data_IF_891999268216
#
_entry.id   IF_891999268216
#
_cell.length_a   1.000
_cell.length_b   1.000
_cell.length_c   1.000
_cell.angle_alpha   90.00
_cell.angle_beta   90.00
_cell.angle_gamma   90.00
#
_symmetry.space_group_name_H-M   'P 1'
#
loop_
_entity.id
_entity.type
_entity.pdbx_description
1 polymer ?
#
# COMPACT_ATOMS: atom_id res chain seq x y z
N UNK A 1 -0.31 0.75 31.00
CA UNK A 1 0.27 1.30 29.99
C UNK A 1 0.88 0.53 29.16
N UNK A 2 1.89 -0.77 30.27
CA UNK A 2 3.08 -1.36 29.11
C UNK A 2 3.11 -2.22 28.07
N UNK A 3 1.56 -2.43 28.11
CA UNK A 3 1.15 -2.84 26.56
C UNK A 3 1.78 -2.03 25.11
N UNK A 4 1.26 -1.13 25.14
CA UNK A 4 2.28 -0.24 23.99
C UNK A 4 3.70 0.19 23.66
N UNK A 5 4.22 0.15 25.34
CA UNK A 5 5.65 0.44 25.45
C UNK A 5 5.85 -1.11 24.41
N UNK A 6 5.86 -2.10 25.12
CA UNK A 6 6.71 -3.41 24.40
C UNK A 6 6.85 -3.49 22.81
N UNK A 7 5.48 -2.69 22.18
CA UNK A 7 5.25 -2.65 20.91
C UNK A 7 6.45 -1.31 20.23
N UNK A 8 6.60 -0.50 20.93
CA UNK A 8 7.53 0.64 20.68
C UNK A 8 8.94 0.15 20.95
N UNK A 9 9.45 -0.64 21.80
CA UNK A 9 10.59 -1.75 22.16
C UNK A 9 10.49 -2.41 20.74
N UNK A 10 9.84 -3.10 20.47
CA UNK A 10 9.66 -3.51 18.82
C UNK A 10 10.41 -3.16 17.61
N UNK A 11 9.62 -1.94 17.80
CA UNK A 11 10.08 -1.09 16.68
C UNK A 11 11.44 -0.32 16.59
N UNK A 12 11.76 0.21 17.32
CA UNK A 12 13.33 0.36 18.08
C UNK A 12 13.96 -0.69 17.18
N UNK A 13 13.60 -1.94 17.30
CA UNK A 13 14.35 -3.62 17.28
C UNK A 13 14.43 -3.36 16.08
N UNK A 14 13.07 -2.79 14.91
CA UNK A 14 12.99 -2.98 13.92
C UNK A 14 13.99 -1.95 13.17
N UNK A 15 13.79 -0.74 13.84
CA UNK A 15 15.14 0.34 13.06
C UNK A 15 16.44 -0.13 13.42
N UNK A 16 16.94 -0.48 14.08
CA UNK A 16 18.21 -0.88 14.16
C UNK A 16 18.32 -2.42 12.80
N UNK A 17 17.57 -3.31 12.40
CA UNK A 17 17.61 -4.13 11.59
C UNK A 17 17.39 -3.49 10.14
N UNK A 18 16.69 -2.10 10.19
CA UNK A 18 16.61 -1.55 8.88
C UNK A 18 17.84 -0.79 8.51
N UNK A 19 18.38 -0.86 9.28
CA UNK A 19 19.78 0.22 9.37
C UNK A 19 21.34 -0.69 8.38
N UNK A 20 21.17 -2.20 9.02
CA UNK A 20 22.27 -3.50 8.66
C UNK A 20 21.51 -3.73 7.17
N UNK A 21 22.32 -3.53 6.20
CA UNK A 21 21.96 -4.21 4.48
C UNK A 21 21.29 -5.33 4.82
N UNK A 22 22.04 -6.17 5.43
CA UNK A 22 21.92 -7.57 5.38
C UNK A 22 20.78 -7.94 6.05
N UNK A 23 19.84 -7.03 7.24
CA UNK A 23 18.53 -7.47 7.50
C UNK A 23 17.19 -6.98 6.97
N UNK A 24 17.37 -6.56 5.69
CA UNK A 24 16.96 -4.95 5.06
C UNK A 24 15.42 -5.47 4.53
N UNK A 25 15.45 -6.72 4.02
CA UNK A 25 13.72 -7.42 3.59
C UNK A 25 13.23 -7.51 5.30
N UNK A 26 14.06 -8.96 5.69
CA UNK A 26 13.49 -9.16 6.89
C UNK A 26 12.64 -8.16 8.04
N UNK A 27 13.07 -6.94 7.90
CA UNK A 27 13.04 -5.52 8.83
C UNK A 27 11.87 -4.78 8.25
N UNK A 28 11.51 -5.17 6.54
CA UNK A 28 10.43 -4.53 5.51
C UNK A 28 8.79 -5.89 5.79
N UNK A 29 9.45 -6.73 6.22
CA UNK A 29 8.73 -8.14 6.36
C UNK A 29 8.04 -8.01 7.71
N UNK A 30 9.02 -7.91 8.82
CA UNK A 30 8.07 -7.85 10.39
C UNK A 30 7.43 -6.35 10.35
N UNK A 31 7.76 -5.28 9.98
CA UNK A 31 6.83 -4.05 9.43
C UNK A 31 5.55 -4.08 8.99
N UNK A 32 5.63 -4.80 7.69
CA UNK A 32 4.50 -5.88 7.37
C UNK A 32 3.69 -6.17 7.87
N UNK A 33 4.10 -7.50 9.08
CA UNK A 33 3.42 -7.84 9.81
C UNK A 33 2.65 -7.34 11.37
N UNK A 34 3.09 -6.34 11.89
CA UNK A 34 2.95 -5.36 12.79
C UNK A 34 2.19 -4.65 11.96
N UNK A 35 1.85 -4.02 10.99
CA UNK A 35 0.60 -3.29 10.84
C UNK A 35 -0.79 -4.29 10.23
N UNK A 36 -0.15 -5.89 9.92
CA UNK A 36 -1.56 -6.76 10.27
C UNK A 36 -1.76 -7.32 11.27
N UNK A 37 -0.96 -7.22 12.33
CA UNK A 37 -1.18 -7.51 13.61
C UNK A 37 -2.08 -6.34 14.67
N UNK A 38 -1.93 -5.43 14.25
CA UNK A 38 -2.26 -3.99 14.71
C UNK A 38 -4.13 -3.51 14.24
N UNK A 39 -3.96 -4.41 12.77
CA UNK A 39 -5.28 -4.39 12.14
C UNK A 39 -5.96 -5.25 12.54
N UNK A 40 -5.71 -6.70 12.91
CA UNK A 40 -6.75 -7.84 13.84
C UNK A 40 -6.48 -7.32 15.28
N UNK A 41 -6.02 -6.97 15.79
CA UNK A 41 -6.23 -6.63 17.12
C UNK A 41 -7.57 -5.09 17.56
N UNK A 42 -7.14 -4.00 16.37
CA UNK A 42 -8.14 -2.96 16.41
C UNK A 42 -9.57 -3.67 15.97
N UNK A 43 -10.00 -4.42 15.09
CA UNK A 43 -10.87 -5.29 14.45
C UNK A 43 -11.17 -6.53 14.13
N UNK A 44 -10.97 -7.00 15.54
CA UNK A 44 -11.48 -8.45 15.88
C UNK A 44 -12.35 -9.22 15.44
N UNK A 45 -13.69 -8.70 14.81
CA UNK A 45 -14.82 -8.73 13.87
C UNK A 45 -14.72 -9.40 12.44
N UNK A 46 -13.22 -8.46 12.18
CA UNK A 46 -13.26 -8.48 10.87
C UNK A 46 -12.40 -9.81 10.42
N UNK A 47 -13.08 -10.56 9.32
CA UNK A 47 -12.72 -12.08 8.71
C UNK A 47 -11.79 -12.08 8.15
N UNK A 48 -11.59 -11.15 7.11
CA UNK A 48 -10.70 -11.10 6.07
C UNK A 48 -9.35 -10.49 6.53
N UNK A 49 -8.53 -10.62 6.49
CA UNK A 49 -6.66 -9.81 6.73
C UNK A 49 -6.98 -8.71 5.93
N UNK A 50 -7.44 -8.94 4.48
CA UNK A 50 -7.10 -7.57 3.74
C UNK A 50 -7.73 -6.26 4.08
N UNK A 51 -8.92 -6.70 4.99
CA UNK A 51 -10.09 -5.70 5.19
C UNK A 51 -9.61 -4.92 6.56
N UNK A 52 -9.01 -5.65 7.66
CA UNK A 52 -8.44 -5.41 8.67
C UNK A 52 -7.10 -4.26 8.39
N UNK A 53 -6.29 -5.55 7.20
CA UNK A 53 -5.23 -4.51 7.34
C UNK A 53 -5.60 -3.00 7.15
N UNK A 54 -6.19 -3.68 5.48
CA UNK A 54 -6.10 -1.91 5.02
C UNK A 54 -7.08 -0.64 5.56
N UNK A 55 -7.62 -1.12 6.30
CA UNK A 55 -8.77 -0.43 7.18
C UNK A 55 -7.96 0.58 8.40
N UNK A 56 -6.72 -0.17 9.22
CA UNK A 56 -5.81 0.27 10.21
C UNK A 56 -5.56 1.14 9.40
N UNK A 57 -4.56 0.40 8.19
CA UNK A 57 -3.76 1.82 7.27
C UNK A 57 -4.17 3.14 7.14
N UNK A 58 -5.70 3.11 7.13
CA UNK A 58 -5.96 4.27 6.52
C UNK A 58 -6.76 5.35 7.20
N UNK A 59 -7.01 4.27 9.22
CA UNK A 59 -8.09 5.24 9.72
C UNK A 59 -6.71 5.74 10.66
N UNK A 60 -5.88 4.68 11.17
CA UNK A 60 -4.68 5.03 11.83
C UNK A 60 -3.36 5.95 11.00
N UNK A 61 -2.82 5.63 10.32
CA UNK A 61 -1.56 5.52 9.46
C UNK A 61 -1.08 7.32 9.43
N UNK A 62 -2.40 8.42 9.39
CA UNK A 62 -2.09 9.93 9.32
C UNK A 62 -1.78 9.90 7.79
N UNK A 63 -1.64 9.14 6.93
CA UNK A 63 -1.61 8.94 5.49
C UNK A 63 -2.77 8.77 4.70
N UNK A 64 -3.84 8.90 4.80
CA UNK A 64 -4.90 8.32 4.19
C UNK A 64 -4.41 8.68 2.61
N UNK A 65 -4.78 10.19 2.48
CA UNK A 65 -4.58 10.39 0.92
C UNK A 65 -3.20 9.84 0.63
N UNK A 66 -2.19 9.76 0.75
CA UNK A 66 -1.35 9.00 0.26
C UNK A 66 -1.46 8.05 -0.36
N UNK A 67 -1.95 6.59 0.90
CA UNK A 67 -2.39 5.53 0.60
C UNK A 67 -3.48 5.23 -0.27
N UNK A 68 -4.76 6.40 -0.68
CA UNK A 68 -5.45 5.97 -1.77
C UNK A 68 -5.17 6.86 -3.00
N UNK A 69 -4.12 7.29 -2.97
CA UNK A 69 -3.33 7.61 -4.61
C UNK A 69 -3.37 5.99 -5.54
N UNK A 70 -3.43 6.79 -6.62
CA UNK A 70 -3.69 5.44 -7.48
C UNK A 70 -2.30 5.21 -8.19
N UNK A 71 -1.91 4.34 -8.58
CA UNK A 71 -0.58 4.16 -9.37
C UNK A 71 -0.76 3.76 -10.66
N UNK A 72 -0.76 4.64 -11.79
CA UNK A 72 -1.09 4.69 -12.73
C UNK A 72 -0.01 3.74 -13.69
N UNK A 73 1.13 3.36 -13.43
CA UNK A 73 1.93 2.36 -14.35
C UNK A 73 1.36 1.12 -13.79
N UNK A 74 0.75 0.84 -12.84
CA UNK A 74 0.59 -0.64 -12.14
C UNK A 74 -0.99 -0.51 -12.90
N UNK A 75 -1.93 0.59 -13.15
CA UNK A 75 -3.04 0.09 -13.79
C UNK A 75 -2.96 0.14 -14.79
N UNK A 76 -1.98 0.60 -15.99
CA UNK A 76 -1.78 0.10 -17.35
C UNK A 76 -1.15 -0.83 -17.19
N UNK A 77 -0.26 -1.43 -16.61
CA UNK A 77 0.31 -2.65 -16.81
C UNK A 77 -0.42 -3.89 -16.04
N UNK A 78 -1.90 -4.14 -15.44
CA UNK A 78 -2.56 -4.74 -14.88
C UNK A 78 -2.70 -6.11 -15.67
N UNK A 79 -3.48 -5.65 -16.78
CA UNK A 79 -3.07 -6.94 -17.75
C UNK A 79 -2.17 -8.25 -17.90
N UNK A 80 -1.32 -7.99 -18.03
CA UNK A 80 0.43 -8.19 -18.09
C UNK A 80 1.14 -8.49 -16.92
N UNK A 81 0.54 -8.16 -15.66
CA UNK A 81 1.17 -8.40 -13.81
C UNK A 81 0.36 -10.05 -13.64
N UNK A 82 1.42 -10.00 -12.43
CA UNK A 82 1.35 -11.66 -12.01
C UNK A 82 -0.25 -11.49 -11.52
N UNK A 83 -1.48 -9.98 -11.72
CA UNK A 83 -2.66 -10.05 -10.91
C UNK A 83 -3.77 -10.26 -12.27
N UNK A 84 -3.06 -10.86 -13.52
CA UNK A 84 -4.08 -10.66 -14.79
C UNK A 84 -5.38 -10.98 -14.39
N UNK A 85 -5.26 -12.83 -13.65
CA UNK A 85 -6.24 -13.52 -13.71
C UNK A 85 -7.13 -13.23 -12.75
N UNK A 86 -7.14 -12.54 -11.24
CA UNK A 86 -7.25 -12.17 -10.23
C UNK A 86 -8.72 -11.34 -10.46
N UNK A 87 -9.40 -12.20 -9.90
CA UNK A 87 -11.42 -12.00 -10.18
C UNK A 87 -12.07 -10.51 -9.83
N UNK A 88 -10.97 -9.88 -8.66
CA UNK A 88 -10.96 -8.54 -8.51
C UNK A 88 -10.79 -8.01 -9.38
N UNK A 89 -9.79 -7.99 -9.95
CA UNK A 89 -9.48 -6.62 -10.88
C UNK A 89 -10.20 -6.62 -12.20
N UNK A 90 -10.67 -8.29 -12.70
CA UNK A 90 -11.55 -8.41 -13.86
C UNK A 90 -12.48 -7.70 -13.88
N UNK A 91 -13.25 -7.55 -12.42
CA UNK A 91 -14.90 -6.43 -12.55
C UNK A 91 -14.20 -5.43 -13.26
N UNK A 92 -13.43 -4.61 -13.38
CA UNK A 92 -13.19 -3.52 -13.90
C UNK A 92 -13.61 -3.21 -15.41
N UNK A 93 -14.76 -2.56 -15.98
CA UNK A 93 -14.86 -3.02 -17.40
C UNK A 93 -14.29 -1.77 -18.06
N UNK A 94 -13.95 -1.76 -19.64
CA UNK A 94 -13.35 -0.72 -20.27
C UNK A 94 -12.05 -0.48 -19.50
N UNK A 95 -10.92 -1.23 -19.93
CA UNK A 95 -9.73 -1.13 -19.13
C UNK A 95 -9.01 0.02 -20.53
N UNK A 96 -9.70 -0.84 -21.48
CA UNK A 96 -8.71 -0.54 -22.91
C UNK A 96 -8.53 1.03 -22.92
N UNK A 97 -9.99 1.54 -22.87
CA UNK A 97 -10.97 2.42 -23.05
C UNK A 97 -10.11 3.77 -21.96
N UNK A 98 -10.36 3.56 -20.35
CA UNK A 98 -10.14 4.07 -19.44
C UNK A 98 -8.24 4.55 -19.96
N UNK A 99 -7.38 3.27 -20.19
CA UNK A 99 -5.94 3.18 -20.32
C UNK A 99 -5.65 4.26 -21.16
N UNK A 100 -6.59 4.34 -22.73
CA UNK A 100 -6.51 5.68 -23.62
C UNK A 100 -6.32 6.80 -22.95
N UNK A 101 -7.43 7.57 -22.48
CA UNK A 101 -7.93 8.31 -21.55
C UNK A 101 -6.67 8.76 -20.49
N UNK A 102 -5.78 7.74 -20.07
CA UNK A 102 -5.22 7.98 -18.89
C UNK A 102 -3.80 8.27 -19.99
N UNK A 103 -3.30 7.46 -20.46
CA UNK A 103 -2.18 7.61 -21.55
C UNK A 103 -2.18 9.03 -22.12
N UNK A 104 -3.02 9.44 -22.73
CA UNK A 104 -3.31 10.75 -23.37
C UNK A 104 -3.22 12.13 -22.20
N UNK A 105 -3.19 11.71 -21.26
CA UNK A 105 -3.55 12.73 -20.24
C UNK A 105 -2.13 12.54 -19.32
N UNK A 106 -1.34 11.72 -19.01
CA UNK A 106 -0.42 11.48 -18.27
C UNK A 106 1.23 11.25 -19.13
N UNK A 107 0.44 10.52 -20.31
CA UNK A 107 1.77 9.88 -21.51
C UNK A 107 1.79 8.41 -21.12
N UNK A 108 2.65 7.38 -21.87
CA UNK A 108 2.66 6.35 -22.22
C UNK A 108 3.41 5.82 -20.94
N UNK A 109 3.55 4.34 -20.58
CA UNK A 109 4.30 3.98 -19.61
C UNK A 109 5.73 4.21 -18.83
N UNK A 110 6.89 4.75 -20.03
CA UNK A 110 7.40 5.42 -19.90
C UNK A 110 7.98 6.55 -19.43
N UNK A 111 6.87 7.65 -19.78
CA UNK A 111 6.98 8.81 -19.21
C UNK A 111 6.32 8.70 -17.98
N UNK A 112 4.94 7.67 -17.77
CA UNK A 112 4.48 7.22 -16.33
C UNK A 112 5.43 7.00 -15.31
N UNK A 113 6.37 6.50 -15.77
CA UNK A 113 7.58 5.59 -14.42
C UNK A 113 8.16 6.81 -14.33
N UNK A 114 8.78 8.27 -15.10
CA UNK A 114 10.15 8.64 -14.95
C UNK A 114 9.45 10.00 -14.75
N UNK A 115 7.71 10.10 -14.10
CA UNK A 115 7.03 11.36 -14.37
C UNK A 115 6.10 11.73 -13.47
N UNK A 116 5.14 11.85 -13.33
CA UNK A 116 3.59 11.62 -12.60
C UNK A 116 3.28 10.29 -12.87
N UNK A 117 3.28 9.35 -11.59
CA UNK A 117 2.83 7.85 -11.14
C UNK A 117 1.80 7.64 -10.29
N UNK A 118 1.92 8.88 -9.45
CA UNK A 118 0.40 8.73 -8.29
C UNK A 118 0.21 9.83 -8.47
N UNK A 119 -1.03 9.49 -8.64
CA UNK A 119 -2.47 10.57 -8.73
C UNK A 119 -3.82 10.72 -7.69
N UNK A 120 -4.02 11.19 -6.97
CA UNK A 120 -5.54 11.20 -6.52
C UNK A 120 -7.00 10.25 -7.15
N UNK A 121 -7.51 9.87 -6.47
CA UNK A 121 -8.52 9.06 -6.98
C UNK A 121 -9.51 10.09 -7.76
N UNK A 122 -9.47 11.10 -7.15
CA UNK A 122 -10.22 12.19 -7.87
C UNK A 122 -9.62 12.81 -8.99
N UNK A 123 -8.60 13.35 -9.26
CA UNK A 123 -7.95 13.68 -10.28
C UNK A 123 -8.13 12.39 -11.73
N UNK A 124 -7.64 10.85 -11.20
CA UNK A 124 -7.73 9.75 -12.12
C UNK A 124 -9.42 9.71 -12.53
N UNK A 125 -10.73 9.98 -11.72
CA UNK A 125 -11.97 10.33 -12.09
C UNK A 125 -12.32 11.17 -13.16
N UNK A 126 -11.63 12.22 -12.49
CA UNK A 126 -11.79 13.89 -13.36
C UNK A 126 -11.34 13.09 -14.39
N UNK A 127 -9.68 13.20 -14.51
CA UNK A 127 -9.47 12.40 -16.50
C UNK A 127 -10.30 12.06 -17.45
N UNK A 128 -10.98 10.34 -16.28
CA UNK A 128 -11.58 9.33 -17.60
C UNK A 128 -13.42 10.69 -17.63
N UNK A 129 -13.80 10.95 -16.86
CA UNK A 129 -15.09 11.59 -17.06
C UNK A 129 -15.04 12.58 -18.01
N UNK A 130 -13.80 13.27 -18.14
CA UNK A 130 -13.33 14.43 -19.45
C UNK A 130 -13.78 13.84 -20.92
N UNK A 131 -13.65 12.16 -20.94
CA UNK A 131 -13.30 11.90 -22.18
C UNK A 131 -14.00 10.27 -21.96
N UNK A 132 -15.46 10.93 -22.04
CA UNK A 132 -16.36 9.78 -21.86
C UNK A 132 -16.49 8.90 -23.25
N UNK A 133 -16.45 7.63 -22.98
CA UNK A 133 -16.27 6.44 -24.24
C UNK A 133 -17.66 5.58 -24.52
N UNK A 134 -18.35 5.20 -25.55
CA UNK A 134 -19.69 3.75 -25.52
C UNK A 134 -19.65 2.99 -24.35
N UNK A 135 -20.48 2.96 -23.53
CA UNK A 135 -21.09 1.82 -22.22
C UNK A 135 -19.63 2.42 -21.30
N UNK A 136 -19.46 3.48 -21.01
CA UNK A 136 -18.56 4.29 -19.67
C UNK A 136 -19.51 3.83 -18.73
N UNK A 137 -19.03 2.97 -17.69
CA UNK A 137 -19.08 2.83 -16.32
C UNK A 137 -18.68 3.36 -15.12
N UNK A 138 -19.58 5.00 -14.60
CA UNK A 138 -18.87 5.56 -13.57
C UNK A 138 -18.48 5.01 -12.41
N UNK A 139 -20.08 4.27 -12.12
CA UNK A 139 -20.23 3.61 -10.78
C UNK A 139 -18.96 2.35 -10.69
N UNK A 140 -19.12 1.50 -11.45
CA UNK A 140 -17.91 0.38 -11.90
C UNK A 140 -17.02 0.92 -11.62
N UNK A 141 -16.41 2.03 -12.35
CA UNK A 141 -14.67 2.52 -12.19
C UNK A 141 -14.63 3.00 -10.52
N UNK A 142 -15.43 3.66 -10.33
CA UNK A 142 -15.76 4.33 -8.70
C UNK A 142 -15.47 3.25 -7.60
N UNK A 143 -15.93 1.77 -7.64
CA UNK A 143 -16.15 0.57 -6.73
C UNK A 143 -14.76 0.11 -7.56
N UNK A 144 -14.30 -0.09 -7.88
CA UNK A 144 -13.36 -0.58 -8.34
C UNK A 144 -11.64 -0.04 -8.64
N UNK A 145 -11.58 1.35 -8.58
CA UNK A 145 -10.13 1.79 -8.90
C UNK A 145 -9.46 2.29 -7.64
N UNK A 146 -10.29 1.72 -6.21
CA UNK A 146 -9.12 1.57 -5.05
C UNK A 146 -8.40 0.33 -5.12
N UNK A 147 -8.49 -0.67 -5.93
CA UNK A 147 -7.76 -1.86 -6.53
C UNK A 147 -6.47 -1.82 -6.55
N UNK A 148 -6.32 -0.17 -7.41
CA UNK A 148 -5.02 -0.05 -8.47
C UNK A 148 -4.25 1.30 -6.86
N UNK A 149 -4.97 1.44 -5.87
CA UNK A 149 -4.12 2.49 -5.00
C UNK A 149 -2.89 1.65 -4.32
N UNK A 150 -2.19 2.68 -3.70
CA UNK A 150 -0.81 2.41 -2.75
C UNK A 150 -1.01 1.58 -1.48
N UNK A 151 -2.51 1.37 -1.11
CA UNK A 151 -3.05 0.83 -0.17
C UNK A 151 -3.53 -0.78 -0.47
N UNK A 152 -3.96 -0.72 -1.71
CA UNK A 152 -3.94 -2.50 -2.05
C UNK A 152 -2.64 -2.64 -2.46
N UNK A 153 -1.66 -1.86 -2.87
CA UNK A 153 -0.58 -2.22 -3.12
C UNK A 153 0.00 -2.95 -1.74
N UNK A 154 -0.12 -2.07 -1.03
CA UNK A 154 1.01 -2.33 0.06
C UNK A 154 0.17 -4.13 0.49
N UNK A 155 -0.73 -4.11 0.60
CA UNK A 155 -1.50 -5.63 1.22
C UNK A 155 -0.85 -6.60 -0.15
N UNK A 156 -1.41 -6.08 -0.93
CA UNK A 156 -0.65 -7.65 -2.22
C UNK A 156 0.48 -7.55 -2.34
N UNK A 157 1.45 -6.73 -2.33
CA UNK A 157 2.95 -6.84 -2.65
C UNK A 157 3.85 -7.08 -1.76
N UNK A 158 3.55 -6.36 -0.50
CA UNK A 158 4.35 -6.60 1.16
C UNK A 158 3.87 -7.33 1.64
N UNK A 159 2.06 -7.46 2.13
CA UNK A 159 1.70 -8.20 3.15
C UNK A 159 1.52 -10.06 2.62
N UNK A 160 0.80 -9.97 1.35
CA UNK A 160 0.50 -10.86 0.75
C UNK A 160 1.59 -11.80 0.21
N UNK A 161 2.31 -11.31 -0.87
CA UNK A 161 3.71 -11.43 -1.13
C UNK A 161 4.85 -12.08 -0.36
N UNK A 162 5.29 -10.99 0.43
CA UNK A 162 6.45 -11.35 1.29
C UNK A 162 6.26 -12.31 1.90
N UNK A 163 4.93 -12.08 2.96
CA UNK A 163 5.05 -13.78 3.44
C UNK A 163 4.59 -14.59 2.84
N UNK A 164 4.26 -14.82 2.44
CA UNK A 164 3.88 -16.13 1.54
C UNK A 164 4.76 -16.53 0.38
N UNK A 165 5.36 -16.01 -0.30
CA UNK A 165 6.30 -15.88 -1.39
C UNK A 165 7.77 -15.52 -1.25
N UNK A 166 7.82 -14.83 -0.09
CA UNK A 166 9.42 -14.82 -0.06
C UNK A 166 9.95 -13.85 -0.99
N UNK A 167 8.80 -12.75 -1.18
CA UNK A 167 9.29 -11.49 -2.70
C UNK A 167 8.84 -10.23 -2.35
N UNK A 168 9.63 -9.58 -2.73
CA UNK A 168 9.37 -7.79 -2.11
C UNK A 168 9.25 -7.37 -3.14
N UNK A 169 8.83 -7.32 -4.02
CA UNK A 169 8.19 -6.38 -5.14
C UNK A 169 8.18 -4.80 -5.39
N UNK A 170 8.12 -4.23 -4.19
CA UNK A 170 8.69 -2.73 -3.77
C UNK A 170 10.16 -2.57 -3.46
N UNK A 171 10.88 -3.16 -3.81
CA UNK A 171 12.49 -3.57 -3.49
C UNK A 171 12.80 -3.97 -4.80
N UNK A 172 13.73 -3.25 -5.54
CA UNK A 172 14.66 -3.22 -6.13
C UNK A 172 15.86 -4.42 -5.66
N UNK A 173 16.08 -4.95 -7.14
CA UNK A 173 17.07 -6.35 -7.31
C UNK A 173 18.15 -5.67 -5.80
N UNK A 174 18.72 -6.65 -5.02
CA UNK A 174 20.10 -6.28 -4.44
C UNK A 174 21.31 -5.70 -5.08
N UNK A 175 22.43 -4.63 -4.85
CA UNK A 175 22.78 -4.20 -5.81
C UNK A 175 24.15 -4.51 -5.22
N UNK A 176 25.58 -5.21 -5.25
CA UNK A 176 26.56 -4.84 -4.26
C UNK A 176 27.36 -3.87 -4.86
N UNK A 177 27.30 -2.82 -4.01
CA UNK A 177 28.16 -1.99 -4.00
C UNK A 177 29.71 -1.74 -2.73
N UNK A 178 30.93 -1.41 -3.02
CA UNK A 178 31.46 -1.56 -2.04
C UNK A 178 31.84 -2.42 -1.00
N UNK A 179 31.32 -3.49 -1.39
CA UNK A 179 31.60 -4.78 -0.61
C UNK A 179 30.66 -5.28 0.15
N UNK A 180 29.29 -4.02 0.37
CA UNK A 180 27.95 -4.31 1.11
C UNK A 180 27.21 -4.35 0.03
N UNK A 181 25.90 -4.87 0.46
CA UNK A 181 24.28 -4.93 -0.39
C UNK A 181 23.71 -3.63 -0.29
N UNK A 182 23.21 -3.07 -1.10
CA UNK A 182 22.27 -2.32 -1.37
C UNK A 182 20.94 -2.63 -2.26
N UNK A 183 19.93 -1.97 -1.33
CA UNK A 183 18.50 -1.78 -1.84
C UNK A 183 18.32 -0.50 -2.01
N UNK A 184 17.10 -0.17 -3.66
CA UNK A 184 16.87 0.64 -3.83
C UNK A 184 14.96 0.63 -4.24
N UNK A 185 14.29 1.82 -3.70
CA UNK A 185 13.12 1.71 -3.80
C UNK A 185 12.50 2.12 -5.12
N UNK A 186 11.73 1.62 -5.64
CA UNK A 186 11.37 1.31 -6.97
C UNK A 186 9.69 1.88 -6.95
N UNK A 187 9.26 2.23 -5.25
CA UNK A 187 7.88 2.94 -5.57
C UNK A 187 7.53 3.60 -4.22
N UNK A 188 6.78 4.64 -4.23
CA UNK A 188 6.37 5.47 -2.91
C UNK A 188 6.18 4.68 -1.70
N UNK A 189 5.97 3.50 -1.61
CA UNK A 189 5.79 3.12 -0.33
C UNK A 189 7.17 2.00 -0.20
N UNK A 190 8.15 3.39 0.19
CA UNK A 190 9.78 2.88 0.69
C UNK A 190 9.61 2.45 1.94
N UNK A 191 11.49 2.10 2.43
CA UNK A 191 11.21 1.61 3.96
C UNK A 191 10.84 2.43 4.55
N UNK A 192 10.91 4.20 4.75
CA UNK A 192 10.83 4.79 5.57
C UNK A 192 9.56 5.22 5.90
N UNK A 193 8.31 5.05 4.72
CA UNK A 193 7.23 5.52 4.80
C UNK A 193 6.50 3.91 5.44
N UNK A 194 6.90 2.95 5.41
CA UNK A 194 6.30 1.88 6.19
C UNK A 194 6.76 1.86 7.40
N UNK A 195 8.08 2.33 8.00
CA UNK A 195 7.96 2.39 8.75
C UNK A 195 7.58 4.03 9.61
N UNK A 196 7.23 4.91 9.45
CA UNK A 196 6.27 5.81 9.87
C UNK A 196 5.26 5.54 9.60
N UNK A 197 4.48 4.55 8.90
CA UNK A 197 3.30 4.41 8.97
C UNK A 197 2.80 3.23 10.51
N UNK A 198 3.60 2.16 10.35
CA UNK A 198 3.41 1.37 11.24
C UNK A 198 3.39 2.26 12.82
N UNK A 199 4.96 3.40 12.93
CA UNK A 199 4.73 4.18 14.25
C UNK A 199 3.57 4.98 14.20
N UNK A 200 3.16 5.68 13.21
CA UNK A 200 1.99 6.40 13.17
C UNK A 200 0.70 5.72 13.74
N UNK A 201 0.47 4.74 13.21
CA UNK A 201 -0.74 3.50 13.16
C UNK A 201 -0.72 3.20 15.23
N UNK A 202 0.90 2.51 15.68
CA UNK A 202 0.89 2.27 17.26
C UNK A 202 0.51 3.53 17.98
N UNK A 203 0.94 4.78 17.62
CA UNK A 203 0.87 5.89 18.05
C UNK A 203 -0.77 6.53 18.41
N UNK A 204 -1.52 6.92 17.25
CA UNK A 204 -2.45 7.15 17.25
C UNK A 204 -3.54 6.54 18.02
N UNK A 205 -3.06 4.91 17.61
CA UNK A 205 -3.99 3.99 17.95
C UNK A 205 -3.84 4.01 20.04
N UNK A 206 -2.74 4.45 20.65
CA UNK A 206 -1.97 4.40 21.85
C UNK A 206 -3.45 5.85 22.04
N UNK A 207 -3.16 7.09 21.58
CA UNK A 207 -3.28 8.67 21.66
C UNK A 207 -5.19 7.46 21.96
N UNK A 208 -6.01 7.29 20.90
CA UNK A 208 -6.96 7.09 21.28
C UNK A 208 -7.64 6.17 22.51
N UNK A 209 -7.01 5.23 22.68
CA UNK A 209 -7.42 4.50 23.83
C UNK A 209 -6.76 4.83 24.68
N UNK A 210 -6.34 5.69 25.21
CA UNK A 210 -5.75 6.67 26.22
C UNK A 210 -6.86 7.59 26.80
N UNK A 211 -7.84 8.60 25.63
CA UNK A 211 -8.69 9.33 25.55
C UNK A 211 -9.85 8.78 25.80
N UNK A 212 -9.92 6.82 25.15
CA UNK A 212 -11.45 6.74 25.50
C UNK A 212 -11.50 5.80 26.37
N UNK A 213 -10.34 5.80 27.13
CA UNK A 213 -9.78 4.99 28.46
C UNK A 213 -10.44 3.46 27.81
N UNK A 214 -10.05 3.25 26.49
CA UNK A 214 -10.39 1.64 26.03
C UNK A 214 -9.33 0.47 25.49
N UNK A 215 -9.55 -0.33 25.52
CA UNK A 215 -8.68 -1.14 24.85
C UNK A 215 -8.75 -0.92 23.21
N UNK A 216 -7.74 -1.22 22.01
CA UNK A 216 -7.77 -1.46 20.94
C UNK A 216 -8.68 -2.42 20.27
N UNK A 217 -9.66 -3.28 20.79
CA UNK A 217 -10.34 -3.82 20.71
C UNK A 217 -12.20 -3.34 20.65
N UNK A 218 -11.62 -2.45 21.78
CA UNK A 218 -12.61 -2.02 22.35
C UNK A 218 -13.49 -0.66 21.85
N UNK A 219 -12.27 0.22 21.02
CA UNK A 219 -12.62 1.50 20.41
C UNK A 219 -13.92 1.15 19.58
#
# INVERSE_FOLDING_TARGET
>A
MAYFEGWQDDLARVKMLMADSKYYLEAILVLSCYIGALGSLRYPGEKEDNKAYKRVVREYSGKKDFYEQIDLLFFLQWPRSQFQSHKGYLKLKNHEEISKAIVDAYGDEVQIKNGIRYISQQDFLTCVEQRPFPRFDGRNLREHLPRFSLCEMLYRYLRCRAVHGVRFPLVDKPHQVGGGIRYEDNHAITRAVLLETTENILTNMRLECLEKAKWPEEL
#
